data_IF_674700125291
#
_entry.id   IF_674700125291
#
_cell.length_a   1.000
_cell.length_b   1.000
_cell.length_c   1.000
_cell.angle_alpha   90.00
_cell.angle_beta   90.00
_cell.angle_gamma   90.00
#
_symmetry.space_group_name_H-M   'P 1'
#
loop_
_entity.id
_entity.type
_entity.pdbx_description
1 polymer ?
#
# COMPACT_ATOMS: atom_id res chain seq x y z
N UNK A 1 -0.87 17.13 6.77
CA UNK A 1 -0.21 16.15 6.14
C UNK A 1 -0.69 14.55 6.03
N UNK A 2 -1.05 14.78 4.44
CA UNK A 2 -2.20 13.23 4.03
C UNK A 2 -1.45 13.04 2.97
N UNK A 3 -1.84 11.48 2.41
CA UNK A 3 -1.39 10.86 1.24
C UNK A 3 -2.78 11.59 -0.10
N UNK A 4 -2.33 11.37 -0.76
CA UNK A 4 -2.98 11.91 -1.98
C UNK A 4 -3.77 10.64 -1.82
N UNK A 5 -5.31 10.99 -2.63
CA UNK A 5 -6.05 9.54 -3.04
C UNK A 5 -5.29 8.76 -4.29
N UNK A 6 -4.83 9.35 -4.97
CA UNK A 6 -4.10 8.20 -6.27
C UNK A 6 -2.85 7.91 -5.47
N UNK A 7 -2.65 8.32 -4.19
CA UNK A 7 -1.31 7.68 -3.60
C UNK A 7 -1.69 6.40 -2.99
N UNK A 8 -3.13 6.39 -2.58
CA UNK A 8 -3.91 5.74 -1.73
C UNK A 8 -4.30 4.62 -2.38
N UNK A 9 -4.33 5.03 -3.63
CA UNK A 9 -5.01 3.67 -4.43
C UNK A 9 -4.24 3.25 -5.24
N UNK A 10 -2.82 3.65 -5.65
CA UNK A 10 -1.47 2.64 -6.16
C UNK A 10 -1.39 1.72 -4.74
N UNK A 11 -1.24 2.53 -3.94
CA UNK A 11 -0.60 1.27 -3.04
C UNK A 11 -1.66 -0.16 -2.98
N UNK A 12 -3.07 0.59 -2.45
CA UNK A 12 -4.21 -0.34 -2.69
C UNK A 12 -3.64 -1.58 -3.72
N UNK A 13 -4.01 -1.16 -4.93
CA UNK A 13 -3.88 -1.53 -6.10
C UNK A 13 -2.17 -2.52 -5.94
N UNK A 14 -1.68 -2.12 -5.38
CA UNK A 14 0.22 -2.54 -5.31
C UNK A 14 -0.37 -3.67 -4.29
N UNK A 15 -0.90 -3.49 -3.53
CA UNK A 15 -0.90 -5.11 -2.23
C UNK A 15 -1.68 -5.61 -2.47
N UNK A 16 -2.60 -5.42 -3.35
CA UNK A 16 -3.66 -6.49 -3.94
C UNK A 16 -3.19 -7.35 -4.77
N UNK A 17 -2.10 -6.48 -5.99
CA UNK A 17 -1.93 -7.28 -6.91
C UNK A 17 -0.96 -8.58 -6.01
N UNK A 18 0.03 -8.05 -5.23
CA UNK A 18 1.17 -8.59 -4.61
C UNK A 18 0.73 -10.09 -3.83
N UNK A 19 -0.39 -9.85 -3.23
CA UNK A 19 -1.71 -10.32 -2.59
C UNK A 19 -2.37 -12.02 -3.58
N UNK A 20 -2.51 -11.84 -4.78
CA UNK A 20 -3.53 -12.16 -5.65
C UNK A 20 -2.69 -13.15 -6.13
N UNK A 21 -1.27 -13.01 -6.31
CA UNK A 21 -0.25 -14.06 -6.60
C UNK A 21 0.25 -14.83 -5.67
N UNK A 22 -0.15 -15.09 -4.39
CA UNK A 22 0.31 -15.81 -3.70
C UNK A 22 -0.76 -17.09 -3.14
N UNK A 23 -0.28 -18.13 -2.56
CA UNK A 23 -1.42 -18.88 -1.97
C UNK A 23 -2.30 -18.24 -0.64
N UNK A 24 -1.95 -17.42 0.01
CA UNK A 24 -2.95 -16.51 0.63
C UNK A 24 -4.06 -16.37 0.47
N UNK A 25 -4.09 -15.80 -1.25
CA UNK A 25 -5.34 -15.80 -1.83
C UNK A 25 -6.34 -16.58 -1.41
N UNK A 26 -5.76 -17.35 -1.76
CA UNK A 26 -6.76 -18.82 -1.60
C UNK A 26 -7.54 -19.53 -0.68
N UNK A 27 -6.91 -18.89 0.26
CA UNK A 27 -7.54 -19.99 1.72
C UNK A 27 -8.17 -18.98 2.81
N UNK A 28 -9.46 -18.93 2.44
CA UNK A 28 -10.27 -17.48 3.00
C UNK A 28 -10.14 -17.82 5.00
N UNK A 29 -9.28 -16.93 5.38
CA UNK A 29 -9.28 -16.60 6.33
C UNK A 29 -9.42 -15.09 7.35
N UNK A 30 -9.40 -15.34 8.31
CA UNK A 30 -9.37 -13.94 8.96
C UNK A 30 -7.96 -12.78 8.27
N UNK A 31 -6.78 -13.35 7.44
CA UNK A 31 -5.87 -12.90 7.02
C UNK A 31 -5.78 -11.90 6.26
N UNK A 32 -7.68 -12.65 5.28
CA UNK A 32 -7.59 -11.57 4.07
C UNK A 32 -9.22 -10.87 4.33
N UNK A 33 -9.65 -11.28 6.12
CA UNK A 33 -11.30 -10.49 5.86
C UNK A 33 -12.73 -11.52 5.55
N UNK A 34 -12.07 -12.75 5.30
CA UNK A 34 -12.86 -13.58 4.89
C UNK A 34 -13.97 -13.95 5.94
N UNK A 35 -13.40 -13.96 7.26
CA UNK A 35 -14.08 -14.45 8.15
C UNK A 35 -15.40 -13.87 8.55
N UNK A 36 -15.61 -12.46 7.90
CA UNK A 36 -16.37 -11.78 8.29
C UNK A 36 -17.89 -12.07 7.28
N UNK A 37 -18.59 -12.66 7.17
CA UNK A 37 -20.54 -12.52 6.65
C UNK A 37 -20.68 -11.08 5.80
N UNK A 38 -20.19 -10.95 4.22
CA UNK A 38 -20.58 -9.68 3.23
C UNK A 38 -19.34 -8.82 3.11
N UNK A 39 -18.07 -8.79 3.96
CA UNK A 39 -16.77 -8.12 3.92
C UNK A 39 -16.17 -8.86 2.60
N UNK A 40 -15.46 -7.14 1.84
CA UNK A 40 -14.99 -7.75 0.72
C UNK A 40 -13.62 -8.66 1.19
N UNK A 41 -13.20 -10.01 0.34
CA UNK A 41 -12.18 -10.51 0.33
C UNK A 41 -10.86 -9.79 -0.13
N UNK A 42 -9.79 -9.22 0.57
CA UNK A 42 -8.76 -8.61 -0.21
C UNK A 42 -7.66 -8.98 0.70
N UNK A 43 -6.65 -7.95 0.34
CA UNK A 43 -5.39 -8.46 0.85
C UNK A 43 -5.52 -7.19 2.38
N UNK A 44 -5.16 -7.60 3.58
CA UNK A 44 -5.40 -6.90 4.83
C UNK A 44 -3.95 -6.01 5.20
N UNK A 45 -2.86 -6.42 4.46
CA UNK A 45 -1.58 -6.41 4.98
C UNK A 45 -0.55 -6.49 4.06
N UNK A 46 0.81 -5.83 3.51
CA UNK A 46 1.36 -6.16 2.78
C UNK A 46 3.14 -7.10 2.52
N UNK A 47 2.49 -8.18 1.61
CA UNK A 47 2.87 -9.61 1.99
C UNK A 47 4.00 -9.34 1.03
N UNK A 48 4.74 -8.45 0.10
CA UNK A 48 5.85 -8.64 -0.57
C UNK A 48 7.12 -8.49 0.06
N UNK A 49 7.14 -8.67 1.87
CA UNK A 49 8.07 -8.73 3.02
C UNK A 49 8.72 -7.25 3.30
N UNK A 50 9.54 -7.68 4.41
CA UNK A 50 10.39 -6.53 4.73
C UNK A 50 10.97 -5.79 4.28
N UNK A 51 12.32 -6.62 3.43
CA UNK A 51 13.14 -5.62 2.55
C UNK A 51 11.94 -5.00 1.58
N UNK A 52 11.30 -5.43 0.61
CA UNK A 52 10.98 -4.57 -0.48
C UNK A 52 9.39 -3.28 0.34
N UNK A 53 9.47 -3.73 1.50
CA UNK A 53 8.71 -2.29 2.38
C UNK A 53 9.42 -1.42 2.72
N UNK A 54 10.62 -1.82 3.19
CA UNK A 54 11.67 -0.73 3.76
C UNK A 54 12.64 -0.12 2.29
N UNK A 55 12.46 -0.56 1.29
CA UNK A 55 12.62 -0.18 0.07
C UNK A 55 11.82 0.93 -0.37
N UNK A 56 10.39 0.43 -0.48
CA UNK A 56 9.67 1.56 -0.71
C UNK A 56 9.06 2.64 0.02
N UNK A 57 9.64 2.45 1.39
CA UNK A 57 8.93 3.51 2.49
C UNK A 57 10.40 4.74 2.58
N UNK A 58 11.31 4.34 2.28
CA UNK A 58 12.68 4.46 2.19
C UNK A 58 12.89 5.72 0.87
N UNK A 59 12.76 5.02 0.35
CA UNK A 59 12.02 5.76 -1.47
C UNK A 59 11.27 6.74 -1.46
N UNK A 60 10.37 6.70 -0.96
CA UNK A 60 8.99 7.53 -0.71
C UNK A 60 9.51 8.79 -0.22
N UNK A 61 10.20 8.53 1.26
CA UNK A 61 10.79 9.67 2.35
C UNK A 61 12.03 10.09 1.52
N UNK A 62 13.04 9.41 0.72
CA UNK A 62 14.47 9.81 0.02
C UNK A 62 13.59 10.60 -0.97
N UNK A 63 12.56 10.61 -1.82
CA UNK A 63 12.03 11.80 -2.88
C UNK A 63 11.01 13.13 -2.35
N UNK A 64 11.17 12.66 -0.87
CA UNK A 64 10.77 14.53 -0.65
C UNK A 64 9.09 14.25 -0.05
N UNK A 65 8.69 12.42 0.36
CA UNK A 65 7.57 11.75 0.65
C UNK A 65 6.62 12.45 -0.60
N UNK A 66 7.11 11.80 -1.75
CA UNK A 66 5.99 11.66 -3.26
C UNK A 66 4.72 10.87 -2.94
N UNK A 67 4.08 11.73 -3.43
CA UNK A 67 2.52 11.26 -3.20
C UNK A 67 1.82 11.69 -1.63
N UNK A 68 2.53 12.18 -1.17
CA UNK A 68 1.74 12.90 -0.02
C UNK A 68 1.60 14.70 0.08
N UNK A 69 0.45 15.17 0.60
CA UNK A 69 0.00 17.01 0.85
C UNK A 69 0.11 16.90 2.06
N UNK A 70 1.16 18.12 1.85
CA UNK A 70 1.21 19.37 2.84
C UNK A 70 0.84 20.38 3.51
N UNK A 71 -0.58 21.01 3.72
CA UNK A 71 -0.84 21.90 4.39
C UNK A 71 -1.42 22.44 3.06
N UNK A 72 -2.33 21.23 2.17
CA UNK A 72 -2.67 21.83 1.01
C UNK A 72 -1.99 21.69 -0.34
N UNK A 73 -0.77 21.45 -0.14
CA UNK A 73 -0.06 21.06 -1.41
C UNK A 73 0.89 19.90 -1.15
N UNK A 74 1.37 19.32 -3.21
CA UNK A 74 2.03 18.24 -3.21
C UNK A 74 3.37 18.80 -2.80
N UNK A 75 3.89 17.59 -2.14
CA UNK A 75 4.92 16.97 -1.99
C UNK A 75 6.21 17.83 -2.80
N UNK A 76 6.85 18.58 -2.38
CA UNK A 76 8.01 18.71 -3.28
C UNK A 76 8.51 17.90 -4.12
N UNK A 77 8.65 17.96 -5.09
CA UNK A 77 9.38 17.27 -6.21
C UNK A 77 11.21 17.32 -5.84
N UNK A 78 11.76 16.62 -5.40
CA UNK A 78 13.23 16.66 -5.42
C UNK A 78 13.83 15.91 -6.47
N UNK A 79 14.25 17.44 -7.22
CA UNK A 79 15.36 17.48 -8.58
C UNK A 79 16.51 16.91 -7.71
N UNK A 80 16.80 15.20 -8.03
CA UNK A 80 17.96 15.18 -8.23
C UNK A 80 19.11 15.50 -8.61
#
# INVERSE_FOLDING_TARGET
IEASQEAEEEWSNTVDTIFSGQLFSETKSWYNGANIPGKKVQSLVFTGGLPAYLERINGVAEKGYEGFIFDGKPAAATYA
#
